data_IF_722916884244
#
_entry.id   IF_722916884244
#
_cell.length_a   1.000
_cell.length_b   1.000
_cell.length_c   1.000
_cell.angle_alpha   90.00
_cell.angle_beta   90.00
_cell.angle_gamma   90.00
#
_symmetry.space_group_name_H-M   'P 1'
#
loop_
_entity.id
_entity.type
_entity.pdbx_description
1 polymer ?
#
# COMPACT_ATOMS: atom_id res chain seq x y z
N UNK A 1 23.41 -17.87 -12.36
CA UNK A 1 22.74 -16.75 -11.29
C UNK A 1 21.37 -16.54 -11.61
N UNK A 2 21.16 -17.44 -11.81
CA UNK A 2 20.01 -18.36 -10.57
C UNK A 2 19.56 -16.77 -9.65
N UNK A 3 18.08 -17.40 -10.08
CA UNK A 3 16.82 -16.32 -9.18
C UNK A 3 16.68 -14.80 -8.94
N UNK A 4 15.73 -14.80 -10.04
CA UNK A 4 14.84 -13.65 -9.67
C UNK A 4 13.44 -13.65 -9.83
N UNK A 5 12.97 -14.60 -9.19
CA UNK A 5 11.06 -14.88 -9.01
C UNK A 5 10.51 -13.83 -8.66
N UNK A 6 9.63 -13.14 -9.38
CA UNK A 6 8.97 -12.54 -9.60
C UNK A 6 7.57 -12.75 -10.41
N UNK A 7 6.86 -13.30 -8.64
CA UNK A 7 5.60 -13.13 -9.02
C UNK A 7 5.16 -13.21 -7.41
N UNK A 8 4.37 -12.59 -6.48
CA UNK A 8 3.49 -12.54 -6.37
C UNK A 8 2.69 -10.89 -6.43
N UNK A 9 1.66 -10.69 -7.16
CA UNK A 9 1.06 -9.67 -6.87
C UNK A 9 -0.14 -9.90 -6.06
N UNK A 10 -0.49 -9.74 -5.03
CA UNK A 10 -1.15 -9.74 -3.88
C UNK A 10 -1.78 -8.46 -4.01
N UNK A 11 -2.68 -8.49 -4.82
CA UNK A 11 -4.02 -7.58 -4.29
C UNK A 11 -4.87 -7.40 -3.07
N UNK A 12 -5.23 -6.86 -2.03
CA UNK A 12 -5.38 -6.88 -1.22
C UNK A 12 -7.12 -6.30 -1.58
N UNK A 13 -8.19 -7.09 -1.69
CA UNK A 13 -9.47 -6.44 -1.83
C UNK A 13 -9.99 -5.82 -0.96
N UNK A 14 -10.67 -4.82 -0.78
CA UNK A 14 -11.08 -3.76 0.02
C UNK A 14 -12.46 -3.68 0.13
N UNK A 15 -13.20 -4.38 0.30
CA UNK A 15 -14.87 -4.55 0.02
C UNK A 15 -15.59 -2.93 -0.52
N UNK A 16 -16.43 -3.07 -1.03
CA UNK A 16 -17.36 -1.73 -1.44
C UNK A 16 -18.52 -2.35 -0.75
N UNK A 17 -18.86 -1.42 -0.10
CA UNK A 17 -20.26 -0.94 1.14
C UNK A 17 -20.75 -0.09 0.35
N UNK A 18 -21.64 -0.42 -0.52
CA UNK A 18 -22.74 0.62 -0.50
C UNK A 18 -23.63 1.23 0.39
N UNK A 19 -23.70 2.14 0.71
CA UNK A 19 -24.36 2.70 1.49
C UNK A 19 -25.08 4.40 0.59
N UNK A 20 -26.50 3.89 1.22
CA UNK A 20 -27.18 5.15 0.50
C UNK A 20 -27.09 6.33 1.07
N UNK A 21 -27.23 7.64 0.60
CA UNK A 21 -27.24 8.64 1.04
C UNK A 21 -26.20 9.83 1.57
N UNK A 22 -25.35 9.59 2.22
CA UNK A 22 -24.12 9.87 2.79
C UNK A 22 -22.96 9.91 1.99
N UNK A 23 -22.18 11.66 2.05
CA UNK A 23 -21.05 11.24 1.31
C UNK A 23 -20.38 10.14 1.77
N UNK A 24 -19.91 9.13 1.42
CA UNK A 24 -18.95 8.06 1.83
C UNK A 24 -17.75 7.92 2.06
N UNK A 25 -17.62 7.89 3.35
CA UNK A 25 -15.89 7.95 3.65
C UNK A 25 -15.39 6.70 3.14
N UNK A 26 -14.13 6.88 2.76
CA UNK A 26 -12.97 6.50 2.29
C UNK A 26 -12.92 4.93 3.45
N UNK A 27 -13.23 3.80 2.63
CA UNK A 27 -12.71 2.63 3.72
C UNK A 27 -11.52 2.61 4.75
N UNK A 28 -11.27 2.69 5.77
CA UNK A 28 -10.05 2.46 6.41
C UNK A 28 -9.14 1.50 5.98
N UNK A 29 -7.92 2.24 5.01
CA UNK A 29 -7.40 0.56 5.02
C UNK A 29 -6.22 -0.20 6.09
N UNK A 30 -6.32 -1.33 5.74
CA UNK A 30 -5.86 -2.21 6.53
C UNK A 30 -4.62 -2.80 6.07
N UNK A 31 -3.41 -2.38 6.51
CA UNK A 31 -1.96 -3.23 5.91
C UNK A 31 -1.61 -4.80 6.93
N UNK A 32 -1.16 -5.55 5.62
CA UNK A 32 -0.49 -6.59 6.52
C UNK A 32 0.37 -6.64 6.91
N UNK A 33 0.91 -7.51 7.41
CA UNK A 33 2.36 -7.52 8.36
C UNK A 33 3.56 -7.46 7.55
N UNK A 34 3.48 -7.75 6.64
CA UNK A 34 4.86 -7.84 5.30
C UNK A 34 4.35 -6.06 5.16
N UNK A 35 3.81 -5.70 4.63
CA UNK A 35 3.42 -4.20 4.18
C UNK A 35 3.61 -2.92 5.42
N UNK A 36 3.16 -2.96 6.50
CA UNK A 36 4.17 -2.49 7.81
C UNK A 36 5.20 -3.02 7.96
N UNK A 37 5.80 -4.51 7.78
CA UNK A 37 7.45 -4.31 8.22
C UNK A 37 8.50 -3.43 7.02
N UNK A 38 7.58 -3.43 5.71
CA UNK A 38 8.20 -2.86 4.90
C UNK A 38 8.26 -1.11 4.92
N UNK A 39 7.19 -0.61 5.47
CA UNK A 39 7.18 0.77 5.95
C UNK A 39 7.99 0.72 6.83
N UNK A 40 7.95 0.52 8.07
CA UNK A 40 8.73 0.25 9.16
C UNK A 40 10.70 0.46 9.00
N UNK A 41 10.24 -0.08 7.91
CA UNK A 41 12.40 -0.41 7.42
C UNK A 41 12.21 0.92 6.85
N UNK A 42 11.67 1.02 5.79
CA UNK A 42 12.07 2.51 4.63
C UNK A 42 11.74 3.37 5.49
N UNK A 43 10.60 3.78 6.60
CA UNK A 43 10.91 5.09 7.57
C UNK A 43 11.69 4.90 8.52
N UNK A 44 12.91 3.88 8.65
CA UNK A 44 14.05 4.10 9.77
C UNK A 44 15.06 4.80 8.50
N UNK A 45 14.89 4.84 7.37
CA UNK A 45 16.03 5.32 6.39
C UNK A 45 15.60 6.82 6.08
N UNK A 46 14.24 7.28 5.76
CA UNK A 46 13.85 8.14 5.26
C UNK A 46 12.31 7.84 5.43
N UNK A 47 12.21 9.10 6.65
CA UNK A 47 10.49 9.51 7.16
C UNK A 47 9.62 9.96 6.06
N UNK A 48 10.09 11.09 5.40
CA UNK A 48 9.58 11.85 4.09
C UNK A 48 9.98 11.89 2.85
N UNK A 49 9.18 10.70 1.81
CA UNK A 49 9.37 10.74 0.56
C UNK A 49 9.23 11.62 -0.37
N UNK A 50 9.62 12.13 -1.31
CA UNK A 50 8.95 12.80 -2.30
C UNK A 50 7.62 12.36 -3.31
N UNK A 51 7.17 13.30 -3.38
CA UNK A 51 5.68 12.62 -4.13
C UNK A 51 6.09 11.67 -5.39
N UNK A 52 7.18 11.66 -6.00
CA UNK A 52 7.16 10.51 -7.11
C UNK A 52 8.23 9.12 -6.07
N UNK A 53 8.75 9.07 -5.28
CA UNK A 53 8.93 8.45 -4.27
C UNK A 53 8.14 7.33 -3.65
N UNK A 54 7.02 8.12 -3.01
CA UNK A 54 5.83 8.15 -2.10
C UNK A 54 4.73 7.12 -3.42
N UNK A 55 4.66 7.12 -4.61
CA UNK A 55 4.02 6.57 -5.43
C UNK A 55 4.60 5.35 -5.96
N UNK A 56 5.90 5.37 -5.75
CA UNK A 56 6.80 3.98 -6.53
C UNK A 56 6.64 3.11 -5.17
N UNK A 57 7.12 3.41 -3.92
CA UNK A 57 6.46 2.68 -2.60
C UNK A 57 5.14 2.41 -2.84
N UNK A 58 4.33 2.97 -2.88
CA UNK A 58 2.82 2.91 -2.93
C UNK A 58 2.31 1.60 -3.82
N UNK A 59 2.92 1.70 -5.16
CA UNK A 59 2.77 0.44 -6.01
C UNK A 59 3.58 -0.47 -5.68
N UNK A 60 4.97 -0.80 -4.80
CA UNK A 60 5.63 -1.69 -4.38
C UNK A 60 4.92 -2.62 -3.46
N UNK A 61 3.92 -1.70 -2.50
CA UNK A 61 2.91 -2.66 -1.59
C UNK A 61 1.61 -2.69 -1.95
N UNK A 62 1.30 -2.78 -3.36
CA UNK A 62 -0.59 -2.98 -3.92
C UNK A 62 -1.45 -1.67 -2.70
N UNK A 63 -0.83 -0.53 -2.92
CA UNK A 63 -1.39 0.46 -2.12
C UNK A 63 -1.37 1.64 -3.49
N UNK A 64 -2.43 2.80 -3.22
CA UNK A 64 -2.30 3.84 -3.91
C UNK A 64 -1.75 4.82 -3.22
N UNK A 65 -0.80 5.70 -3.59
CA UNK A 65 0.13 6.98 -3.20
C UNK A 65 -0.70 7.56 -2.17
N UNK A 66 -2.19 8.16 -2.18
CA UNK A 66 -2.76 8.25 -1.30
C UNK A 66 -3.25 7.42 0.33
N UNK A 67 -2.80 6.34 0.66
CA UNK A 67 -2.96 5.86 1.19
C UNK A 67 -1.63 4.89 1.93
#
# INVERSE_FOLDING_TARGET
MIHEIVEPKEEPGGLRLNGKGKKMRKPRTIYSSLQLQQLNRRFQRTQYLALPERAELAASLGLTQTQ
#
